data_IF_509507428524
#
_entry.id   IF_509507428524
#
_cell.length_a   1.000
_cell.length_b   1.000
_cell.length_c   1.000
_cell.angle_alpha   90.00
_cell.angle_beta   90.00
_cell.angle_gamma   90.00
#
_symmetry.space_group_name_H-M   'P 1'
#
loop_
_entity.id
_entity.type
_entity.pdbx_description
1 polymer ?
#
# COMPACT_ATOMS: atom_id res chain seq x y z
N UNK A 1 8.87 25.83 -2.87
CA UNK A 1 8.59 25.94 -4.34
C UNK A 1 9.57 24.54 -4.89
N UNK A 2 7.97 23.33 -5.40
CA UNK A 2 8.17 21.98 -5.44
C UNK A 2 9.84 21.73 -6.15
N UNK A 3 10.49 20.98 -5.61
CA UNK A 3 11.88 20.59 -5.91
C UNK A 3 11.75 20.09 -7.26
N UNK A 4 10.95 19.10 -7.43
CA UNK A 4 10.64 17.81 -8.25
C UNK A 4 10.55 18.55 -9.83
N UNK A 5 9.30 19.59 -9.28
CA UNK A 5 8.58 19.96 -11.03
C UNK A 5 9.74 21.28 -11.63
N UNK A 6 10.96 21.82 -10.90
CA UNK A 6 12.00 22.35 -11.56
C UNK A 6 12.83 21.47 -11.84
N UNK A 7 12.95 20.46 -11.58
CA UNK A 7 14.22 19.52 -12.24
C UNK A 7 13.31 18.61 -13.22
N UNK A 8 12.41 18.50 -13.83
CA UNK A 8 11.71 18.02 -14.48
C UNK A 8 11.47 18.82 -15.83
N UNK A 9 11.24 19.85 -15.50
CA UNK A 9 11.63 21.31 -16.17
C UNK A 9 12.96 21.88 -17.31
N UNK A 10 13.51 21.16 -15.96
CA UNK A 10 15.03 21.76 -16.49
C UNK A 10 15.86 20.29 -17.67
N UNK A 11 15.17 19.24 -17.38
CA UNK A 11 14.97 18.22 -18.56
C UNK A 11 13.95 18.56 -19.73
N UNK A 12 13.04 18.60 -19.55
CA UNK A 12 12.16 19.07 -20.55
C UNK A 12 13.00 20.03 -21.65
N UNK A 13 13.26 20.89 -21.04
CA UNK A 13 14.14 22.10 -21.54
C UNK A 13 15.39 22.20 -22.18
N UNK A 14 15.98 20.41 -22.10
CA UNK A 14 16.84 20.01 -23.18
C UNK A 14 18.02 20.33 -22.43
N UNK A 15 18.05 20.55 -20.83
CA UNK A 15 19.46 21.00 -20.24
C UNK A 15 20.08 19.83 -19.95
N UNK A 16 21.75 19.75 -20.54
CA UNK A 16 21.83 18.47 -20.45
C UNK A 16 22.57 18.03 -18.88
N UNK A 17 22.32 16.70 -18.41
CA UNK A 17 22.39 15.90 -17.10
C UNK A 17 23.69 16.29 -16.93
N UNK A 18 25.04 16.35 -17.48
CA UNK A 18 25.99 17.34 -16.68
C UNK A 18 26.25 18.52 -16.46
N UNK A 19 25.19 19.59 -16.22
CA UNK A 19 25.02 20.55 -15.69
C UNK A 19 24.96 20.69 -13.95
N UNK A 20 26.02 21.48 -13.60
CA UNK A 20 26.34 21.31 -12.28
C UNK A 20 24.99 21.24 -11.22
N UNK A 21 24.34 22.17 -11.30
CA UNK A 21 22.87 22.40 -10.89
C UNK A 21 22.25 21.65 -10.76
N UNK A 22 21.82 20.63 -12.01
CA UNK A 22 20.63 19.73 -12.33
C UNK A 22 21.39 18.70 -12.11
N UNK A 23 22.79 18.13 -11.87
CA UNK A 23 23.42 17.13 -11.30
C UNK A 23 23.45 17.20 -9.90
N UNK A 24 23.15 18.20 -9.26
CA UNK A 24 23.41 17.99 -8.00
C UNK A 24 22.26 17.90 -7.65
N UNK A 25 20.82 18.79 -7.94
CA UNK A 25 19.80 18.33 -7.83
C UNK A 25 19.32 16.76 -7.97
N UNK A 26 19.53 15.70 -8.81
CA UNK A 26 18.97 14.54 -9.11
C UNK A 26 19.76 13.89 -8.26
N UNK A 27 20.53 14.26 -7.50
CA UNK A 27 21.96 13.65 -6.31
C UNK A 27 21.31 13.47 -5.24
N UNK A 28 20.74 14.83 -5.00
CA UNK A 28 19.79 15.02 -3.53
C UNK A 28 18.51 14.29 -3.84
N UNK A 29 17.81 13.94 -4.68
CA UNK A 29 16.68 13.58 -5.13
C UNK A 29 16.90 11.52 -4.78
N UNK A 30 18.02 11.41 -5.54
CA UNK A 30 18.67 9.95 -5.48
C UNK A 30 19.09 9.59 -4.06
N UNK A 31 19.06 10.58 -3.13
CA UNK A 31 19.81 10.12 -1.87
C UNK A 31 18.41 10.43 -1.25
N UNK A 32 16.96 11.10 -1.19
CA UNK A 32 15.73 11.49 -0.14
C UNK A 32 15.58 9.58 -0.64
N UNK A 33 15.36 9.44 -1.83
CA UNK A 33 14.56 8.10 -2.22
C UNK A 33 15.12 7.11 -1.73
N UNK A 34 16.71 7.05 -1.78
CA UNK A 34 17.53 6.07 -0.78
C UNK A 34 17.36 5.95 0.62
N UNK A 35 16.85 7.35 1.44
CA UNK A 35 16.79 6.90 2.95
C UNK A 35 15.52 6.84 2.89
N UNK A 36 14.71 6.93 1.92
CA UNK A 36 12.80 6.10 2.30
C UNK A 36 12.79 4.39 2.04
N UNK A 37 13.70 4.25 1.35
CA UNK A 37 13.96 2.82 0.99
C UNK A 37 14.68 2.40 2.53
N UNK A 38 15.81 2.60 3.08
CA UNK A 38 16.22 2.35 4.36
C UNK A 38 15.64 2.65 5.21
N UNK A 39 14.50 3.26 5.28
CA UNK A 39 13.63 3.67 6.40
C UNK A 39 12.64 2.29 5.98
N UNK A 40 12.84 1.42 5.03
CA UNK A 40 11.42 0.36 4.55
C UNK A 40 10.48 1.15 3.84
N UNK A 41 10.59 2.40 3.49
CA UNK A 41 9.44 2.38 2.83
C UNK A 41 9.24 2.28 1.20
N UNK A 42 9.05 0.86 0.89
CA UNK A 42 8.95 0.47 -0.79
C UNK A 42 7.54 1.04 -1.61
N UNK A 43 7.74 1.57 -2.43
CA UNK A 43 7.03 2.29 -3.40
C UNK A 43 6.25 0.99 -3.54
N UNK A 44 4.62 0.61 -3.91
CA UNK A 44 4.37 -0.25 -4.45
C UNK A 44 3.24 0.63 -5.40
N UNK A 45 3.86 -0.08 -6.36
CA UNK A 45 2.58 0.43 -7.83
C UNK A 45 0.48 -0.11 -7.58
N UNK A 46 0.17 0.60 -8.30
CA UNK A 46 -1.62 0.12 -7.66
C UNK A 46 -1.60 -0.07 -6.46
N UNK A 47 -1.48 0.60 -5.50
CA UNK A 47 -2.12 0.33 -4.23
C UNK A 47 -2.24 2.21 -3.93
N UNK A 48 -2.96 2.32 -3.06
CA UNK A 48 -3.96 3.63 -2.67
C UNK A 48 -4.17 3.17 -0.91
N UNK A 49 -4.45 4.52 -0.90
CA UNK A 49 -5.13 4.61 0.77
C UNK A 49 -6.74 5.51 0.60
N UNK A 50 -7.38 4.60 1.21
CA UNK A 50 -9.26 4.89 0.87
C UNK A 50 -9.74 4.93 2.22
N UNK A 51 -10.71 6.00 1.88
CA UNK A 51 -11.15 6.05 3.40
C UNK A 51 -12.43 4.45 3.62
N UNK A 52 -12.40 4.15 4.52
CA UNK A 52 -13.31 3.21 5.61
C UNK A 52 -14.56 3.84 5.54
N UNK A 53 -15.57 2.47 4.91
CA UNK A 53 -17.04 3.23 5.01
C UNK A 53 -17.70 1.96 5.36
N UNK A 54 -19.18 1.71 6.24
CA UNK A 54 -20.21 1.08 6.21
C UNK A 54 -20.68 0.52 4.78
N UNK A 55 -20.92 -0.33 4.25
CA UNK A 55 -22.31 -0.70 3.10
C UNK A 55 -23.30 -0.39 3.93
N UNK A 56 -23.99 1.04 2.92
CA UNK A 56 -25.53 1.17 3.68
C UNK A 56 -26.42 0.11 2.45
N UNK A 57 -26.04 0.21 1.65
CA UNK A 57 -26.72 -0.75 0.47
C UNK A 57 -27.10 -2.00 1.21
N UNK A 58 -26.27 -2.64 1.95
CA UNK A 58 -26.32 -4.25 2.58
C UNK A 58 -26.16 -5.47 1.28
N UNK A 59 -26.02 -5.05 -0.12
CA UNK A 59 -25.56 -5.90 -1.03
C UNK A 59 -24.30 -6.72 -0.54
N UNK A 60 -23.29 -6.27 -0.32
CA UNK A 60 -22.27 -6.96 -0.50
C UNK A 60 -21.62 -8.07 0.74
N UNK A 61 -21.71 -9.43 0.77
CA UNK A 61 -21.50 -10.50 1.03
C UNK A 61 -19.99 -9.94 2.08
N UNK A 62 -19.69 -11.05 3.15
CA UNK A 62 -18.57 -10.40 4.45
C UNK A 62 -17.54 -10.49 3.97
N UNK A 63 -17.26 -11.13 2.65
CA UNK A 63 -15.71 -11.12 2.49
C UNK A 63 -15.72 -10.47 1.07
N UNK A 64 -16.68 -9.50 0.45
CA UNK A 64 -16.72 -8.80 -0.46
C UNK A 64 -16.75 -6.96 -0.11
N UNK A 65 -16.26 -6.42 -0.76
CA UNK A 65 -15.74 -5.08 -0.60
C UNK A 65 -16.29 -3.92 -1.72
N UNK A 66 -16.70 -2.61 -1.91
CA UNK A 66 -17.02 -1.86 -3.32
C UNK A 66 -15.53 -1.13 -3.06
N UNK A 67 -14.58 -0.60 -3.68
CA UNK A 67 -13.36 -0.19 -3.67
C UNK A 67 -13.87 1.03 -5.33
N UNK A 68 -13.90 2.24 -4.77
CA UNK A 68 -14.21 3.27 -5.84
C UNK A 68 -12.60 4.22 -5.60
N UNK A 69 -12.08 4.43 -6.68
CA UNK A 69 -11.14 4.87 -7.34
C UNK A 69 -11.58 6.10 -8.06
N UNK A 70 -10.71 6.98 -8.72
CA UNK A 70 -10.76 8.28 -9.34
C UNK A 70 -11.47 7.75 -10.99
N UNK A 71 -11.25 6.47 -11.29
CA UNK A 71 -11.40 5.98 -12.57
C UNK A 71 -13.06 5.24 -12.30
N UNK A 72 -13.24 5.18 -10.89
CA UNK A 72 -14.79 4.61 -10.60
C UNK A 72 -14.56 3.27 -10.02
N UNK A 73 -15.40 2.73 -9.86
CA UNK A 73 -15.43 1.23 -9.00
C UNK A 73 -14.60 -0.01 -9.62
N UNK A 74 -13.77 -0.91 -9.37
CA UNK A 74 -12.74 -1.44 -9.53
C UNK A 74 -13.68 -2.70 -8.83
N UNK A 75 -13.08 -4.00 -9.86
CA UNK A 75 -13.64 -5.42 -9.29
C UNK A 75 -12.29 -6.53 -9.52
N UNK A 76 -12.69 -7.55 -8.73
CA UNK A 76 -11.26 -8.53 -8.61
C UNK A 76 -10.76 -8.67 -7.29
N UNK A 77 -9.67 -9.24 -6.88
CA UNK A 77 -8.99 -9.34 -5.52
C UNK A 77 -8.60 -7.90 -5.13
N UNK A 78 -8.26 -7.75 -3.86
CA UNK A 78 -7.70 -6.90 -3.12
C UNK A 78 -7.64 -7.20 -2.01
N UNK A 79 -6.39 -6.63 -1.55
CA UNK A 79 -5.45 -6.49 -0.93
C UNK A 79 -5.65 -5.68 0.55
N UNK A 80 -6.21 -5.60 1.83
CA UNK A 80 -6.47 -4.49 2.49
C UNK A 80 -5.79 -4.70 4.04
N UNK A 81 -5.22 -3.66 4.49
CA UNK A 81 -4.74 -3.27 5.36
C UNK A 81 -4.56 -2.09 6.27
N UNK A 82 -4.61 -1.70 7.60
CA UNK A 82 -4.90 -0.36 8.13
C UNK A 82 -3.59 -0.05 8.69
N UNK A 83 -2.93 0.70 9.34
CA UNK A 83 -2.07 0.98 9.84
C UNK A 83 -2.08 1.81 11.44
N UNK A 84 -1.74 1.24 12.67
CA UNK A 84 -0.81 0.46 12.52
C UNK A 84 -1.43 -0.99 12.63
N UNK A 85 -0.91 -1.98 12.06
CA UNK A 85 -1.32 -3.06 12.28
C UNK A 85 -0.52 -4.00 13.15
N UNK A 86 -1.01 -4.77 13.76
CA UNK A 86 0.33 -5.66 14.70
C UNK A 86 0.35 -6.95 14.53
N UNK A 87 -1.16 -7.52 14.14
CA UNK A 87 -1.19 -9.01 13.65
C UNK A 87 -1.41 -9.39 12.42
N UNK A 88 -0.92 -10.66 11.88
CA UNK A 88 -1.18 -10.94 10.62
C UNK A 88 -2.23 -10.90 10.02
N UNK A 89 -3.38 -11.21 11.10
CA UNK A 89 -5.06 -11.07 10.69
C UNK A 89 -5.35 -9.75 10.88
N UNK A 90 -4.60 -8.41 10.80
CA UNK A 90 -5.22 -7.34 9.92
C UNK A 90 -4.43 -7.28 8.99
N UNK A 91 -4.54 -8.23 8.18
CA UNK A 91 -4.15 -8.04 6.71
C UNK A 91 -5.21 -8.55 6.18
N UNK A 92 -6.08 -8.08 5.16
CA UNK A 92 -7.29 -9.07 4.38
C UNK A 92 -6.89 -9.22 3.14
N UNK A 93 -7.47 -10.54 2.53
CA UNK A 93 -7.44 -10.52 1.23
C UNK A 93 -8.76 -10.75 1.05
N UNK A 94 -9.53 -9.90 0.25
CA UNK A 94 -10.95 -9.49 -0.08
C UNK A 94 -11.33 -9.15 -1.77
N UNK A 95 -12.56 -9.62 -1.90
CA UNK A 95 -13.27 -9.41 -3.16
C UNK A 95 -13.81 -8.10 -3.56
N UNK A 96 -12.94 -6.84 -4.03
CA UNK A 96 -13.55 -5.64 -5.03
C UNK A 96 -15.02 -6.34 -5.92
N UNK A 97 -15.88 -6.40 -5.60
CA UNK A 97 -17.27 -6.20 -6.43
C UNK A 97 -18.21 -5.12 -6.73
N UNK A 98 -18.27 -4.15 -8.28
CA UNK A 98 -19.52 -3.71 -8.15
C UNK A 98 -20.37 -3.96 -7.97
N UNK A 99 -21.21 -2.53 -7.51
CA UNK A 99 -22.37 -2.32 -6.74
C UNK A 99 -23.01 -1.32 -7.50
N UNK A 100 -23.87 -1.36 -8.55
CA UNK A 100 -24.41 -0.08 -9.02
C UNK A 100 -25.29 0.55 -8.20
N UNK A 101 -26.33 0.17 -6.81
CA UNK A 101 -26.97 1.00 -6.02
C UNK A 101 -26.43 2.01 -5.17
N UNK A 102 -24.71 1.64 -5.00
CA UNK A 102 -23.87 2.59 -4.27
C UNK A 102 -23.35 3.45 -5.29
N UNK A 103 -23.64 3.35 -6.49
CA UNK A 103 -23.37 4.86 -7.39
C UNK A 103 -24.41 6.02 -7.20
N UNK A 104 -25.83 5.97 -7.36
CA UNK A 104 -26.83 6.70 -6.64
C UNK A 104 -26.64 6.95 -4.74
N UNK A 105 -25.88 6.48 -4.17
CA UNK A 105 -25.93 6.83 -3.02
C UNK A 105 -24.60 7.74 -2.94
N UNK A 106 -23.25 6.75 -3.15
CA UNK A 106 -22.02 7.87 -3.43
C UNK A 106 -21.93 9.35 -4.36
N UNK A 107 -22.36 8.66 -5.22
CA UNK A 107 -22.65 10.31 -5.95
C UNK A 107 -21.08 10.34 -6.94
N UNK A 108 -20.67 11.50 -7.03
CA UNK A 108 -19.27 11.90 -7.30
C UNK A 108 -18.14 11.61 -6.20
N UNK A 109 -18.35 10.69 -5.48
CA UNK A 109 -17.12 10.55 -4.32
C UNK A 109 -16.05 9.52 -4.79
N UNK A 110 -14.73 9.92 -4.36
CA UNK A 110 -14.02 9.45 -4.83
C UNK A 110 -13.17 8.73 -3.60
N UNK A 111 -11.92 7.71 -3.82
CA UNK A 111 -11.27 6.92 -3.02
C UNK A 111 -11.60 6.50 -1.73
N UNK A 112 -13.04 5.74 -1.77
CA UNK A 112 -13.80 5.27 -0.75
C UNK A 112 -13.50 3.62 -0.94
N UNK A 113 -13.38 2.80 0.04
CA UNK A 113 -13.57 1.45 0.80
C UNK A 113 -14.80 1.41 1.44
N UNK A 114 -15.95 0.62 1.08
CA UNK A 114 -17.25 0.06 1.46
C UNK A 114 -17.23 -1.02 1.78
N UNK A 115 -17.32 -1.85 2.98
CA UNK A 115 -17.27 -2.57 3.83
C UNK A 115 -18.66 -3.45 3.84
N UNK A 116 -19.05 -4.93 3.72
CA UNK A 116 -19.96 -5.12 4.78
C UNK A 116 -20.40 -4.76 5.58
N UNK A 117 -21.89 -4.81 5.76
CA UNK A 117 -22.07 -5.01 7.25
C UNK A 117 -22.60 -6.15 7.35
N UNK A 118 -22.38 -7.46 6.83
CA UNK A 118 -23.01 -8.42 7.30
C UNK A 118 -21.50 -9.32 7.65
N UNK A 119 -21.95 -10.06 8.92
CA UNK A 119 -20.95 -10.76 9.37
C UNK A 119 -21.14 -10.80 11.40
N UNK A 120 -20.36 -11.80 11.96
CA UNK A 120 -20.47 -11.94 13.14
C UNK A 120 -19.50 -10.68 13.79
N UNK A 121 -18.56 -10.19 12.71
CA UNK A 121 -17.83 -8.97 13.09
C UNK A 121 -17.95 -8.03 12.10
N UNK A 122 -17.54 -6.90 12.79
CA UNK A 122 -17.20 -5.74 11.07
C UNK A 122 -15.78 -6.40 10.79
N UNK A 123 -15.70 -5.57 9.25
CA UNK A 123 -14.15 -5.84 8.95
C UNK A 123 -13.22 -4.76 9.43
N UNK A 124 -13.47 -3.23 9.96
CA UNK A 124 -12.76 -2.88 10.24
C UNK A 124 -12.51 -3.38 11.89
N UNK A 125 -13.33 -3.73 12.78
CA UNK A 125 -12.56 -4.29 13.54
C UNK A 125 -11.49 -5.46 14.04
N UNK A 126 -12.10 -6.35 12.82
CA UNK A 126 -10.93 -7.32 12.23
C UNK A 126 -9.77 -6.80 12.03
N UNK A 127 -9.50 -5.57 11.22
CA UNK A 127 -8.46 -4.98 11.28
C UNK A 127 -7.86 -4.25 12.00
N UNK A 128 -6.94 -4.33 12.61
CA UNK A 128 -6.34 -3.62 13.67
C UNK A 128 -7.18 -2.58 14.94
N UNK A 129 -8.66 -3.68 15.19
CA UNK A 129 -9.66 -3.11 15.77
C UNK A 129 -10.32 -1.35 15.38
N UNK A 130 -10.03 -1.35 14.22
CA UNK A 130 -11.00 0.31 13.99
C UNK A 130 -12.58 0.36 13.74
N UNK A 131 -12.82 1.40 12.97
CA UNK A 131 -14.01 1.63 12.87
C UNK A 131 -14.19 2.30 11.60
N UNK A 132 -15.34 3.55 11.33
CA UNK A 132 -15.53 4.12 10.39
C UNK A 132 -15.99 5.36 10.48
N UNK A 133 -15.36 5.85 11.60
CA UNK A 133 -15.37 7.39 11.61
C UNK A 133 -14.30 8.12 10.85
N UNK A 134 -13.55 7.78 10.09
CA UNK A 134 -12.51 8.63 9.21
C UNK A 134 -11.14 7.84 8.84
N UNK A 135 -11.10 6.17 9.40
CA UNK A 135 -9.88 5.38 9.13
C UNK A 135 -9.54 5.30 7.72
N UNK A 136 -8.55 5.01 7.40
CA UNK A 136 -7.84 5.45 6.61
C UNK A 136 -7.31 3.78 6.03
N UNK A 137 -7.39 3.31 4.89
CA UNK A 137 -7.20 1.69 4.87
C UNK A 137 -6.10 1.42 3.48
N UNK A 138 -5.02 1.20 3.77
CA UNK A 138 -4.37 0.45 2.40
C UNK A 138 -4.67 -0.39 1.65
N UNK A 139 -5.16 -0.32 0.59
CA UNK A 139 -5.63 -1.40 -0.52
C UNK A 139 -4.42 -1.06 -1.61
N UNK A 140 -4.26 -2.78 -2.46
CA UNK A 140 -3.85 -2.70 -3.11
C UNK A 140 -4.25 -4.23 -4.25
N UNK A 141 -4.24 -3.39 -5.35
CA UNK A 141 -5.14 -4.40 -6.56
C UNK A 141 -3.73 -5.41 -7.11
N UNK A 142 -2.28 -4.87 -6.54
CA UNK A 142 -1.34 -5.47 -7.60
C UNK A 142 -1.18 -7.09 -7.02
N UNK A 143 -1.45 -7.71 -8.54
CA UNK A 143 -1.17 -9.21 -8.54
C UNK A 143 0.57 -9.84 -7.77
N UNK A 144 1.34 -9.03 -7.41
CA UNK A 144 2.77 -9.47 -7.32
C UNK A 144 2.22 -9.58 -5.63
N UNK A 145 1.96 -8.48 -5.53
CA UNK A 145 1.99 -8.48 -3.41
C UNK A 145 0.80 -9.44 -2.89
N UNK A 146 -0.42 -9.35 -3.59
CA UNK A 146 -1.63 -10.88 -3.01
C UNK A 146 -1.09 -11.92 -3.41
N UNK A 147 0.12 -12.08 -4.62
CA UNK A 147 0.58 -13.50 -4.43
C UNK A 147 1.43 -13.44 -3.77
N UNK A 148 2.68 -12.90 -3.37
CA UNK A 148 3.85 -13.20 -2.93
C UNK A 148 3.95 -13.07 -1.15
N UNK A 149 2.49 -12.56 -0.72
CA UNK A 149 1.98 -12.30 0.58
C UNK A 149 1.09 -13.46 1.57
N UNK A 150 1.06 -14.37 0.51
CA UNK A 150 -0.03 -15.69 0.96
C UNK A 150 1.58 -16.30 1.12
N UNK A 151 2.45 -16.15 0.39
CA UNK A 151 3.82 -17.15 0.89
C UNK A 151 4.38 -16.93 1.30
N UNK A 152 4.75 -15.48 2.16
CA UNK A 152 5.57 -14.99 2.80
C UNK A 152 5.53 -15.55 4.27
N UNK A 153 6.31 -16.68 4.35
CA UNK A 153 6.77 -17.64 5.58
C UNK A 153 7.93 -16.58 6.20
N UNK A 154 7.51 -15.61 6.92
CA UNK A 154 8.98 -14.89 7.66
C UNK A 154 9.66 -15.57 8.84
N UNK A 155 10.98 -16.13 8.66
CA UNK A 155 11.49 -17.08 9.02
C UNK A 155 12.82 -15.69 10.08
N UNK A 156 12.63 -15.39 11.21
CA UNK A 156 13.46 -14.51 11.95
C UNK A 156 14.42 -15.15 12.37
N UNK A 157 15.70 -15.25 11.75
CA UNK A 157 16.92 -16.16 12.59
C UNK A 157 18.09 -14.42 13.15
N UNK A 158 17.85 -14.45 14.70
CA UNK A 158 18.79 -13.18 15.15
C UNK A 158 20.40 -14.06 15.44
N UNK A 159 21.08 -13.51 14.79
CA UNK A 159 22.68 -13.63 15.23
C UNK A 159 23.55 -12.56 15.24
N UNK A 160 24.53 -12.36 16.21
CA UNK A 160 25.35 -11.04 16.86
C UNK A 160 25.38 -9.60 16.06
N UNK A 161 24.39 -8.98 16.19
CA UNK A 161 24.35 -7.40 15.28
C UNK A 161 23.64 -7.49 13.79
N UNK A 162 22.93 -8.80 13.39
CA UNK A 162 22.48 -8.63 11.89
C UNK A 162 21.01 -9.54 12.29
N UNK A 163 20.41 -8.41 11.74
CA UNK A 163 18.28 -8.70 11.42
C UNK A 163 18.67 -9.53 9.82
N UNK A 164 18.62 -10.92 9.28
CA UNK A 164 18.46 -11.33 8.41
C UNK A 164 16.62 -11.60 7.87
N UNK A 165 16.23 -10.72 7.52
CA UNK A 165 14.66 -10.92 7.34
C UNK A 165 14.80 -11.93 5.40
N UNK A 166 14.35 -13.36 5.94
CA UNK A 166 14.21 -13.96 4.86
C UNK A 166 12.86 -14.12 4.25
N UNK A 167 12.50 -13.64 2.92
CA UNK A 167 11.67 -13.32 2.11
C UNK A 167 11.43 -14.66 0.78
N UNK A 168 10.73 -15.54 0.83
CA UNK A 168 10.66 -16.54 0.35
C UNK A 168 9.34 -16.14 -1.10
N UNK A 169 9.73 -16.03 -2.26
CA UNK A 169 9.77 -15.20 -3.16
C UNK A 169 9.53 -16.37 -3.67
N UNK A 170 8.71 -17.38 -4.53
CA UNK A 170 8.67 -18.17 -4.95
C UNK A 170 10.33 -19.22 -5.39
N UNK A 171 10.15 -20.22 -6.11
CA UNK A 171 11.31 -20.48 -6.55
C UNK A 171 12.83 -20.25 -6.99
N UNK A 172 12.64 -18.84 -7.13
CA UNK A 172 14.27 -17.60 -7.11
C UNK A 172 14.45 -17.18 -5.60
N UNK A 173 15.34 -17.25 -4.85
CA UNK A 173 16.03 -17.18 -3.84
C UNK A 173 16.40 -16.08 -3.98
N UNK A 174 16.00 -14.71 -3.59
CA UNK A 174 16.27 -13.38 -3.12
C UNK A 174 16.87 -12.84 -1.71
N UNK A 175 18.00 -12.86 -1.57
CA UNK A 175 18.43 -12.47 -0.20
C UNK A 175 18.27 -10.62 -0.04
N UNK A 176 17.72 -10.54 0.99
CA UNK A 176 17.70 -8.73 1.49
C UNK A 176 18.71 -8.88 2.78
N UNK A 177 19.72 -8.52 2.87
CA UNK A 177 20.38 -8.26 4.25
C UNK A 177 20.34 -7.29 4.45
N UNK A 178 19.19 -6.84 5.59
CA UNK A 178 19.57 -5.48 6.53
C UNK A 178 20.82 -5.47 7.41
N UNK A 179 21.78 -4.49 7.26
CA UNK A 179 22.64 -4.22 7.88
C UNK A 179 22.40 -3.37 8.99
N UNK A 180 22.21 -3.97 10.20
CA UNK A 180 22.26 -3.21 11.44
C UNK A 180 23.61 -1.98 11.21
N UNK A 181 23.63 -0.88 11.36
CA UNK A 181 24.32 0.00 11.91
C UNK A 181 24.30 -0.13 13.49
N UNK A 182 25.68 -0.91 14.05
CA UNK A 182 25.78 -0.87 15.30
C UNK A 182 26.74 0.76 15.65
N UNK A 183 25.91 1.37 16.71
CA UNK A 183 27.13 1.69 18.04
C UNK A 183 25.96 2.28 18.92
N UNK A 184 25.98 1.88 20.09
CA UNK A 184 26.78 2.48 21.14
C UNK A 184 26.88 1.16 22.02
#
# INVERSE_FOLDING_TARGET
MDDDCLTARMISSGIPLNEPHLRARLSRLAKIERTKLRGGKLPISDSFYLMGTADPTGVLESNEVCVILDNGQISGRVLVYRNPGLHFGDVHVMKARYVEELADVVGDAKYGIFFSTKGPRSAATEIANGDFDGDMYWVSINRKVGFQMIFLKVTLWKEESILIVRFHIGWNLKWIFLYGLGRS
#
